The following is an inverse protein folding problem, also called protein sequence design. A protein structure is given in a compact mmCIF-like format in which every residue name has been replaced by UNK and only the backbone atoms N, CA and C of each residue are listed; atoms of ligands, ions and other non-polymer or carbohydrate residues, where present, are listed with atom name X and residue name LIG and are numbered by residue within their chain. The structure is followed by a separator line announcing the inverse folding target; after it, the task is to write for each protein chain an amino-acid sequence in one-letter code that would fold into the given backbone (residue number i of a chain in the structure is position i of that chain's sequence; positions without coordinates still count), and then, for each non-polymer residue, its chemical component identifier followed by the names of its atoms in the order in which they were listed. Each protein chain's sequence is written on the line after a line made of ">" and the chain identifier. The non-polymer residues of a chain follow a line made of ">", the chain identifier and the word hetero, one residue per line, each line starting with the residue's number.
data_IF_506090376144
#
_entry.id   IF_506090376144
#
_cell.length_a   1.000
_cell.length_b   1.000
_cell.length_c   1.000
_cell.angle_alpha   90.00
_cell.angle_beta   90.00
_cell.angle_gamma   90.00
#
_symmetry.space_group_name_H-M   'P 1'
#
loop_
_entity.id
_entity.type
_entity.pdbx_description
1 polymer ?
#
# COMPACT_ATOMS: atom_id res chain seq x y z
N UNK A 1 6.10 8.75 10.97
CA UNK A 1 5.64 9.35 10.08
C UNK A 1 4.41 10.36 10.73
N UNK A 2 3.87 10.33 11.95
CA UNK A 2 3.19 11.40 11.92
C UNK A 2 3.78 13.07 12.22
N UNK A 3 5.54 13.36 12.77
CA UNK A 3 5.70 14.30 12.46
C UNK A 3 6.87 14.81 10.96
N UNK A 4 6.54 13.87 10.55
CA UNK A 4 7.15 14.05 9.27
C UNK A 4 6.90 15.22 8.11
N UNK A 5 7.85 15.63 7.54
CA UNK A 5 8.01 16.85 7.05
C UNK A 5 8.37 16.62 5.10
N UNK A 6 6.99 16.78 4.61
CA UNK A 6 7.30 16.61 3.23
C UNK A 6 8.30 17.41 2.47
N UNK A 7 9.00 16.81 1.54
CA UNK A 7 10.31 17.45 0.99
C UNK A 7 9.72 18.43 -0.17
N UNK A 8 10.33 19.88 0.06
CA UNK A 8 9.99 20.81 -1.07
C UNK A 8 11.36 20.78 -2.03
N UNK A 9 11.13 19.68 -3.20
CA UNK A 9 12.24 20.05 -4.12
C UNK A 9 11.44 20.21 -5.17
N UNK A 10 11.55 20.52 -6.46
CA UNK A 10 10.76 20.81 -7.60
C UNK A 10 10.50 19.37 -8.20
N UNK A 11 11.43 18.23 -8.47
CA UNK A 11 11.62 16.93 -8.74
C UNK A 11 10.60 16.02 -7.79
N UNK A 12 10.02 16.88 -6.62
CA UNK A 12 8.91 15.71 -5.99
C UNK A 12 7.39 16.22 -6.36
N UNK A 13 7.36 17.54 -6.56
CA UNK A 13 6.03 17.90 -6.90
C UNK A 13 4.79 17.11 -7.28
N UNK A 14 5.21 16.53 -8.35
CA UNK A 14 4.29 15.40 -8.74
C UNK A 14 4.38 14.30 -8.40
N UNK A 15 4.98 14.07 -7.31
CA UNK A 15 5.15 12.50 -6.74
C UNK A 15 4.24 12.51 -5.54
N UNK A 16 3.66 13.34 -4.90
CA UNK A 16 3.27 13.94 -3.26
C UNK A 16 1.87 13.33 -3.42
N UNK A 17 1.19 12.01 -2.60
CA UNK A 17 -0.47 11.85 -2.53
C UNK A 17 -0.59 12.11 -1.04
N UNK A 18 -1.47 12.68 -0.99
CA UNK A 18 -2.33 12.94 -0.13
C UNK A 18 -3.18 11.90 0.70
N UNK A 19 -2.71 10.99 1.92
CA UNK A 19 -3.90 9.74 2.36
C UNK A 19 -5.06 10.77 2.87
N UNK A 20 -6.13 9.59 3.12
CA UNK A 20 -7.19 10.04 3.86
C UNK A 20 -7.18 10.96 5.14
N UNK A 21 -6.33 10.89 6.04
CA UNK A 21 -5.73 11.29 7.62
C UNK A 21 -5.07 12.64 7.35
N UNK A 22 -4.75 13.28 6.00
CA UNK A 22 -4.43 14.59 5.14
C UNK A 22 -2.60 14.51 5.19
N UNK A 23 -2.28 13.04 5.56
CA UNK A 23 -0.67 13.16 5.22
C UNK A 23 -0.26 12.67 3.91
N UNK A 24 0.91 13.67 3.37
CA UNK A 24 1.37 13.66 2.27
C UNK A 24 2.73 12.44 2.11
N UNK A 25 2.75 11.63 0.93
CA UNK A 25 3.68 10.81 1.33
C UNK A 25 3.87 10.88 -0.16
N UNK A 26 5.26 10.20 -1.17
CA UNK A 26 5.40 10.27 -2.04
C UNK A 26 6.22 8.91 -2.27
N UNK A 27 6.54 8.39 -3.33
CA UNK A 27 7.01 6.66 -3.66
C UNK A 27 8.58 6.63 -3.52
N UNK A 28 8.72 8.39 -3.63
CA UNK A 28 10.39 8.14 -3.55
C UNK A 28 10.75 8.97 -2.42
N UNK A 29 10.24 9.97 -1.67
CA UNK A 29 10.48 10.64 -0.55
C UNK A 29 9.98 9.83 0.85
N UNK A 30 9.19 8.90 0.55
CA UNK A 30 8.24 8.26 1.91
C UNK A 30 7.74 9.35 2.18
N UNK A 31 7.37 10.05 3.61
CA UNK A 31 6.24 10.44 4.67
C UNK A 31 7.24 12.19 4.35
N UNK A 32 8.66 12.06 3.90
CA UNK A 32 9.42 13.29 4.02
C UNK A 32 10.73 13.10 5.14
N UNK A 33 11.16 14.59 5.20
CA UNK A 33 12.06 14.85 6.33
C UNK A 33 11.76 14.55 7.41
N UNK A 34 12.51 13.75 8.54
CA UNK A 34 12.29 13.90 9.72
C UNK A 34 12.71 15.28 10.63
N UNK A 35 11.69 15.31 11.63
CA UNK A 35 11.38 16.37 12.34
C UNK A 35 11.87 15.68 13.36
N UNK A 36 13.34 16.55 14.23
CA UNK A 36 13.26 15.41 15.47
C UNK A 36 12.86 16.31 16.48
N UNK A 37 12.78 17.62 16.87
CA UNK A 37 11.87 18.47 17.61
C UNK A 37 10.49 17.83 18.06
N UNK A 38 10.13 17.60 16.62
CA UNK A 38 8.91 17.40 16.90
C UNK A 38 8.15 16.12 17.19
N UNK A 39 9.60 14.83 16.73
CA UNK A 39 9.03 13.73 17.35
C UNK A 39 9.13 13.90 18.87
N UNK A 40 10.06 14.28 19.57
CA UNK A 40 10.45 14.36 21.14
C UNK A 40 9.37 14.82 21.80
N UNK A 41 8.35 16.08 21.01
CA UNK A 41 7.49 17.16 21.51
C UNK A 41 6.50 16.18 21.60
N UNK A 42 5.68 15.16 20.23
CA UNK A 42 5.30 14.67 20.34
C UNK A 42 5.61 12.92 21.31
N UNK A 43 6.52 12.90 21.64
CA UNK A 43 6.91 11.14 22.44
C UNK A 43 6.27 11.81 23.88
N UNK A 44 6.37 13.28 24.11
CA UNK A 44 5.75 13.19 25.61
C UNK A 44 4.23 13.06 26.09
N UNK A 45 3.62 13.10 25.21
CA UNK A 45 2.12 12.60 25.40
C UNK A 45 1.57 11.94 24.41
N UNK A 46 2.34 10.81 24.00
CA UNK A 46 2.14 9.69 23.12
C UNK A 46 1.25 8.83 23.83
N UNK A 47 0.14 8.58 23.48
CA UNK A 47 -0.61 7.00 23.74
C UNK A 47 -0.44 5.69 23.33
N UNK A 48 -0.05 4.78 23.61
CA UNK A 48 0.13 3.41 23.02
C UNK A 48 -0.97 3.24 22.21
N UNK A 49 -0.87 2.95 21.17
CA UNK A 49 -2.23 1.55 20.13
C UNK A 49 -2.35 0.60 20.72
N UNK A 50 -3.83 -0.04 20.88
CA UNK A 50 -4.11 -1.55 21.36
C UNK A 50 -2.89 -2.20 20.62
N UNK A 51 -3.24 -3.47 21.07
CA UNK A 51 -2.51 -4.67 20.92
C UNK A 51 -2.85 -4.84 19.44
N UNK A 52 -1.73 -5.79 18.61
CA UNK A 52 -1.92 -5.87 17.09
C UNK A 52 -3.24 -7.08 17.18
N UNK A 53 -3.16 -6.68 15.71
CA UNK A 53 -5.10 -7.06 15.56
C UNK A 53 -4.80 -7.33 14.01
N UNK A 54 -5.71 -8.45 13.43
CA UNK A 54 -5.64 -8.59 11.78
C UNK A 54 -6.80 -9.28 11.55
N UNK A 55 -7.32 -8.39 10.47
CA UNK A 55 -8.12 -8.72 9.41
C UNK A 55 -7.46 -9.65 8.13
N UNK A 56 -8.27 -10.95 7.60
CA UNK A 56 -8.02 -11.60 6.77
C UNK A 56 -9.00 -11.67 5.34
N UNK A 57 -9.48 -11.09 4.65
CA UNK A 57 -10.27 -11.49 3.52
C UNK A 57 -10.38 -12.87 3.00
N UNK A 58 -11.48 -13.28 2.74
CA UNK A 58 -11.71 -14.70 1.66
C UNK A 58 -10.72 -14.38 0.55
N UNK A 59 -10.11 -15.57 -0.12
CA UNK A 59 -9.67 -15.85 -1.24
C UNK A 59 -10.34 -15.33 -2.14
N UNK A 60 -10.31 -14.64 -3.49
CA UNK A 60 -11.02 -14.18 -4.15
C UNK A 60 -10.33 -14.87 -5.69
N UNK A 61 -11.12 -16.05 -5.70
CA UNK A 61 -10.97 -16.57 -7.52
C UNK A 61 -11.69 -15.64 -8.76
N UNK A 62 -10.31 -14.81 -9.27
CA UNK A 62 -10.75 -14.33 -10.59
C UNK A 62 -10.66 -15.24 -12.06
N UNK A 63 -10.03 -15.91 -12.15
CA UNK A 63 -10.08 -16.80 -13.37
C UNK A 63 -10.57 -15.98 -14.38
N UNK A 64 -9.67 -15.00 -14.60
CA UNK A 64 -9.53 -14.13 -15.69
C UNK A 64 -8.12 -13.93 -16.32
N UNK A 65 -8.04 -13.92 -17.72
CA UNK A 65 -6.97 -13.01 -18.27
C UNK A 65 -6.73 -11.91 -17.83
N UNK A 66 -5.39 -11.24 -17.92
CA UNK A 66 -4.88 -10.14 -17.71
C UNK A 66 -4.67 -9.48 -18.78
N UNK A 67 -5.56 -8.45 -19.53
CA UNK A 67 -5.50 -7.80 -20.95
C UNK A 67 -4.38 -7.27 -20.88
N UNK A 68 -3.99 -7.40 -22.26
CA UNK A 68 -2.57 -6.57 -22.29
C UNK A 68 -2.74 -5.38 -22.68
N UNK A 69 -1.65 -4.20 -22.48
CA UNK A 69 -1.81 -2.97 -22.36
C UNK A 69 -2.37 -2.32 -21.25
N UNK A 70 -2.62 -0.97 -21.05
CA UNK A 70 -2.44 0.02 -20.03
C UNK A 70 -4.12 -0.66 -19.34
N UNK A 71 -5.31 -1.10 -19.51
CA UNK A 71 -6.08 -0.71 -18.91
C UNK A 71 -6.29 -2.24 -17.61
N UNK A 72 -5.13 -3.02 -17.70
CA UNK A 72 -4.89 -4.05 -16.59
C UNK A 72 -5.89 -5.22 -16.23
N UNK A 73 -5.90 -5.76 -15.09
CA UNK A 73 -7.22 -6.63 -14.52
C UNK A 73 -7.75 -5.86 -13.49
N UNK A 74 -8.46 -5.16 -12.80
CA UNK A 74 -9.18 -4.89 -11.30
C UNK A 74 -9.78 -5.85 -10.47
N UNK A 75 -9.39 -5.92 -9.65
CA UNK A 75 -10.62 -6.74 -8.25
C UNK A 75 -10.84 -5.87 -7.08
N UNK A 76 -11.76 -5.87 -6.70
CA UNK A 76 -11.96 -4.94 -5.16
C UNK A 76 -12.94 -5.84 -4.48
N UNK A 77 -12.32 -5.79 -2.96
CA UNK A 77 -12.89 -6.17 -2.02
C UNK A 77 -13.84 -5.36 -0.83
N UNK A 78 -14.50 -5.16 -0.46
CA UNK A 78 -15.03 -4.53 0.85
C UNK A 78 -14.61 -4.53 1.75
N UNK A 79 -14.57 -3.85 2.77
CA UNK A 79 -14.08 -4.24 4.58
C UNK A 79 -15.07 -3.15 4.56
N UNK A 80 -15.46 -3.47 5.70
CA UNK A 80 -16.89 -3.56 6.41
C UNK A 80 -16.53 -2.48 7.73
N UNK A 81 -17.43 -1.82 8.14
CA UNK A 81 -16.66 -1.12 9.73
C UNK A 81 -17.53 -2.49 10.92
N UNK A 82 -18.22 -3.49 10.50
CA UNK A 82 -18.43 -4.85 11.55
C UNK A 82 -17.80 -5.65 11.30
N UNK A 83 -16.65 -5.84 10.39
CA UNK A 83 -15.34 -6.86 10.16
C UNK A 83 -14.59 -6.19 10.58
N UNK A 84 -14.06 -5.22 10.29
CA UNK A 84 -13.17 -3.68 11.51
C UNK A 84 -13.44 -4.53 12.90
N UNK A 85 -14.25 -4.11 13.33
CA UNK A 85 -14.87 -4.36 14.59
C UNK A 85 -14.76 -5.82 15.33
N UNK A 86 -15.16 -6.84 14.61
CA UNK A 86 -15.22 -8.21 14.45
C UNK A 86 -13.85 -8.60 15.01
N UNK A 87 -12.74 -7.90 13.83
CA UNK A 87 -11.03 -8.66 14.14
C UNK A 87 -10.34 -7.78 15.69
N UNK A 88 -11.14 -6.55 15.79
CA UNK A 88 -10.76 -5.72 16.89
C UNK A 88 -9.60 -4.96 16.61
N UNK A 89 -9.93 -4.74 15.29
CA UNK A 89 -9.00 -3.92 14.29
C UNK A 89 -9.58 -2.26 14.34
N UNK A 90 -8.85 -1.02 14.77
CA UNK A 90 -9.37 -0.14 15.22
C UNK A 90 -8.42 1.07 14.14
N UNK A 91 -6.91 0.66 13.91
CA UNK A 91 -6.49 1.11 13.32
C UNK A 91 -5.24 0.62 12.34
N UNK A 92 -5.08 1.04 10.94
CA UNK A 92 -4.38 0.68 9.80
C UNK A 92 -3.16 0.79 9.88
N UNK A 93 -2.35 -0.34 9.96
CA UNK A 93 -0.85 0.32 10.02
C UNK A 93 -0.06 -0.06 8.87
N UNK A 94 -0.51 -1.62 7.94
CA UNK A 94 -0.46 -1.97 6.86
C UNK A 94 -1.22 -2.65 6.44
N UNK A 95 -1.39 -3.11 5.16
CA UNK A 95 -2.12 -3.89 4.37
C UNK A 95 -1.14 -4.82 3.50
N UNK A 96 -1.16 -5.97 3.73
CA UNK A 96 -0.90 -7.20 2.66
C UNK A 96 -1.63 -7.79 1.65
N UNK A 97 -1.03 -7.86 0.99
CA UNK A 97 -1.86 -8.31 -0.92
C UNK A 97 -0.70 -9.93 -0.77
N UNK A 98 -1.76 -11.21 -1.31
CA UNK A 98 -1.24 -12.45 -1.49
C UNK A 98 -1.76 -12.44 -2.59
N UNK A 99 -1.06 -12.85 -3.94
CA UNK A 99 -1.63 -13.14 -5.04
C UNK A 99 -0.59 -14.50 -6.03
N UNK A 100 -1.71 -15.40 -6.26
CA UNK A 100 -1.54 -16.25 -7.43
C UNK A 100 -2.04 -16.04 -9.34
N UNK A 101 -0.78 -15.12 -9.47
CA UNK A 101 -0.91 -14.65 -10.87
C UNK A 101 -0.06 -15.98 -11.92
N UNK A 102 -0.59 -16.18 -13.10
CA UNK A 102 0.40 -17.03 -14.32
C UNK A 102 1.06 -16.11 -15.19
N UNK A 103 1.97 -15.95 -15.60
CA UNK A 103 2.45 -15.23 -16.71
C UNK A 103 4.10 -15.61 -17.49
N UNK A 104 3.83 -15.62 -18.36
CA UNK A 104 4.85 -16.03 -19.00
C UNK A 104 6.25 -15.18 -18.75
N UNK A 105 6.48 -14.04 -18.24
CA UNK A 105 7.08 -13.22 -18.17
C UNK A 105 7.27 -12.10 -16.80
N UNK A 106 7.06 -12.81 -15.89
CA UNK A 106 7.01 -11.71 -14.31
C UNK A 106 7.29 -10.62 -14.43
N UNK A 107 8.66 -9.98 -15.29
CA UNK A 107 8.97 -8.73 -14.84
C UNK A 107 8.12 -7.97 -15.95
N UNK A 108 7.05 -8.04 -16.77
CA UNK A 108 6.52 -7.27 -17.47
C UNK A 108 4.89 -7.26 -16.88
N UNK A 109 5.05 -7.73 -15.65
CA UNK A 109 3.79 -7.30 -14.62
C UNK A 109 4.07 -6.27 -13.74
N UNK A 110 3.37 -5.15 -13.70
CA UNK A 110 2.99 -4.18 -12.78
C UNK A 110 1.77 -4.37 -11.93
N UNK A 111 1.56 -4.04 -10.63
CA UNK A 111 0.81 -4.42 -9.32
C UNK A 111 0.46 -3.31 -8.66
N UNK A 112 -0.84 -2.52 -8.40
CA UNK A 112 -1.16 -1.50 -7.58
C UNK A 112 -2.44 -1.91 -6.71
N UNK A 113 -2.09 -1.29 -5.32
CA UNK A 113 -3.28 -1.49 -4.78
C UNK A 113 -3.69 0.35 -4.20
N UNK A 114 -4.94 0.18 -4.77
CA UNK A 114 -5.56 1.42 -4.40
C UNK A 114 -7.17 1.39 -3.50
N UNK A 115 -6.30 2.37 -2.36
CA UNK A 115 -7.52 2.47 -1.66
C UNK A 115 -8.79 3.42 -1.82
N UNK A 116 -9.83 3.06 -1.09
CA UNK A 116 -11.32 3.98 -1.24
C UNK A 116 -11.00 5.11 -1.99
N UNK A 117 -10.02 6.38 -0.71
CA UNK A 117 -9.52 7.40 -1.16
C UNK A 117 -8.80 7.96 -2.14
N UNK A 118 -8.60 6.49 -3.24
CA UNK A 118 -7.97 6.90 -4.28
C UNK A 118 -6.33 6.75 -4.00
N UNK A 119 -5.95 6.79 -3.03
CA UNK A 119 -4.08 6.47 -2.84
C UNK A 119 -3.84 5.27 -3.26
N UNK A 120 -2.83 5.47 -4.70
CA UNK A 120 -2.16 4.28 -4.91
C UNK A 120 -1.08 3.90 -4.46
N UNK A 121 -1.11 2.56 -4.08
CA UNK A 121 0.32 2.35 -3.97
C UNK A 121 1.26 1.11 -4.77
N UNK A 122 2.28 1.76 -5.57
CA UNK A 122 2.74 0.90 -6.92
C UNK A 122 3.53 -0.44 -5.41
N UNK A 123 2.96 -1.58 -5.98
CA UNK A 123 3.63 -3.21 -4.82
C UNK A 123 4.63 -3.30 -5.71
N UNK A 124 4.08 -3.19 -7.20
CA UNK A 124 5.30 -4.32 -7.97
C UNK A 124 5.14 -3.12 -9.21
N UNK A 125 6.63 -2.76 -9.84
CA UNK A 125 6.88 -1.94 -11.03
C UNK A 125 7.31 -2.58 -11.65
N UNK A 126 7.28 -2.46 -13.35
CA UNK A 126 7.60 -3.42 -14.30
C UNK A 126 9.72 -3.59 -13.99
N UNK A 127 10.27 -4.86 -14.11
CA UNK A 127 11.03 -5.15 -14.48
C UNK A 127 12.06 -5.93 -15.63
N UNK A 128 12.58 -4.87 -16.30
CA UNK A 128 13.22 -5.36 -17.67
C UNK A 128 13.96 -6.60 -17.43
N UNK A 129 14.64 -6.76 -16.17
CA UNK A 129 15.65 -7.84 -16.41
C UNK A 129 15.08 -9.12 -15.57
N UNK A 130 13.87 -8.96 -15.29
CA UNK A 130 12.94 -10.46 -14.68
C UNK A 130 12.15 -10.96 -15.37
N UNK A 131 13.02 -12.00 -15.88
CA UNK A 131 12.60 -13.09 -17.31
C UNK A 131 11.98 -14.07 -16.78
N UNK A 132 11.76 -14.28 -15.55
CA UNK A 132 11.02 -15.31 -14.81
C UNK A 132 9.86 -16.12 -15.33
N UNK A 133 9.39 -16.68 -15.66
CA UNK A 133 7.74 -17.60 -16.42
C UNK A 133 6.95 -18.14 -15.05
N UNK A 134 7.45 -18.04 -13.55
CA UNK A 134 7.01 -18.36 -13.07
C UNK A 134 5.30 -17.64 -12.14
N UNK A 135 5.34 -16.40 -13.00
CA UNK A 135 4.64 -15.34 -12.82
C UNK A 135 4.82 -15.21 -10.78
N UNK A 136 3.42 -14.83 -10.42
CA UNK A 136 3.37 -14.90 -8.78
C UNK A 136 2.93 -16.08 -7.86
N UNK A 137 3.26 -16.62 -7.40
CA UNK A 137 2.83 -17.70 -6.50
C UNK A 137 3.14 -17.77 -5.21
N UNK A 138 1.89 -17.71 -4.69
CA UNK A 138 1.94 -17.12 -3.26
C UNK A 138 2.26 -16.04 -2.36
N UNK A 139 2.96 -14.84 -3.67
CA UNK A 139 3.54 -14.05 -2.95
C UNK A 139 3.22 -12.76 -2.56
N UNK A 140 3.20 -12.69 -1.61
CA UNK A 140 2.58 -11.34 -0.69
C UNK A 140 3.52 -10.30 -0.94
N UNK A 141 2.95 -8.85 -1.33
CA UNK A 141 3.49 -7.63 -1.19
C UNK A 141 2.62 -7.05 0.31
N UNK A 142 3.46 -6.28 0.63
CA UNK A 142 3.16 -4.98 1.54
C UNK A 142 2.80 -3.75 1.57
N UNK A 143 2.28 -3.30 1.82
CA UNK A 143 1.82 -1.69 1.76
C UNK A 143 1.78 -1.10 3.20
N UNK A 144 2.08 0.56 2.99
CA UNK A 144 2.20 0.83 4.77
C UNK A 144 2.20 2.69 4.32
N UNK A 145 1.14 2.49 3.25
CA UNK A 145 0.75 4.03 2.78
C UNK A 145 -1.03 4.33 2.95
N UNK A 146 -1.79 3.30 2.97
CA UNK A 146 -3.02 3.53 3.74
C UNK A 146 -3.41 3.61 4.66
N UNK A 147 -3.39 5.02 5.42
CA UNK A 147 -3.50 4.98 7.02
C UNK A 147 -5.04 5.69 6.85
#
# INVERSE_FOLDING_TARGET
>A
MQTAVPIDLPEAEDDWQTTSIGKKFSHTFGYGKIDSWAIVEAAKTFKHVKPQAWFYSPWIHVNQAIPQGVYGLSVSFEVTKDMLKEANLERLEHVTVTMNVKHGRRGDLSVDLVSPDKVTSHLAETRRLDSSNQGYNDWTFMSVVHW
#
